data_IF_879046716620
#
_entry.id   IF_879046716620
#
_cell.length_a   1.000
_cell.length_b   1.000
_cell.length_c   1.000
_cell.angle_alpha   90.00
_cell.angle_beta   90.00
_cell.angle_gamma   90.00
#
_symmetry.space_group_name_H-M   'P 1'
#
loop_
_entity.id
_entity.type
_entity.pdbx_description
1 polymer ?
#
# COMPACT_ATOMS: atom_id res chain seq x y z
N UNK A 1 -1.95 11.67 -19.65
CA UNK A 1 -2.76 11.19 -18.08
C UNK A 1 -1.48 10.44 -17.53
N UNK A 2 -0.94 10.33 -16.47
CA UNK A 2 -0.29 9.19 -15.75
C UNK A 2 -1.49 8.35 -14.86
N UNK A 3 -0.73 7.26 -14.68
CA UNK A 3 -1.74 5.48 -14.74
C UNK A 3 -0.96 5.23 -13.26
N UNK A 4 -2.04 5.23 -11.81
CA UNK A 4 -1.37 4.33 -10.83
C UNK A 4 -1.80 2.75 -11.32
N UNK A 5 -0.97 2.11 -10.23
CA UNK A 5 -1.40 0.79 -9.42
C UNK A 5 -1.34 0.99 -8.17
N UNK A 6 -2.56 0.58 -7.56
CA UNK A 6 -2.53 0.12 -6.23
C UNK A 6 -3.34 -0.71 -6.30
N UNK A 7 -2.53 -1.98 -5.14
CA UNK A 7 -2.75 -2.95 -4.40
C UNK A 7 -3.50 -2.98 -3.08
N UNK A 8 -4.91 -3.51 -3.33
CA UNK A 8 -5.51 -3.55 -1.82
C UNK A 8 -6.63 -2.35 -2.03
N UNK A 9 -6.62 -1.56 -3.00
CA UNK A 9 -7.97 -0.74 -3.49
C UNK A 9 -8.76 -1.01 -3.08
N UNK A 10 -9.70 -1.84 -2.37
CA UNK A 10 -10.99 -2.05 -1.84
C UNK A 10 -11.72 -1.60 -0.82
N UNK A 11 -10.80 -1.05 0.07
CA UNK A 11 -11.16 -0.59 1.51
C UNK A 11 -10.26 0.10 2.08
N UNK A 12 -10.05 0.80 3.45
CA UNK A 12 -8.89 1.25 3.95
C UNK A 12 -8.00 2.25 3.19
N UNK A 13 -6.59 2.03 3.64
CA UNK A 13 -5.89 2.74 3.11
C UNK A 13 -5.89 3.19 1.47
N UNK A 14 -5.92 1.60 1.04
CA UNK A 14 -6.05 1.63 -0.23
C UNK A 14 -6.59 2.30 -1.63
N UNK A 15 -7.92 2.20 -0.60
CA UNK A 15 -9.11 2.70 -1.30
C UNK A 15 -8.93 4.20 -1.04
N UNK A 16 -8.45 4.43 0.02
CA UNK A 16 -8.42 6.49 0.09
C UNK A 16 -6.97 6.76 -0.52
N UNK A 17 -5.98 6.13 -0.79
CA UNK A 17 -4.93 6.17 -2.14
C UNK A 17 -5.32 6.51 -3.35
N UNK A 18 -6.33 5.72 -3.47
CA UNK A 18 -6.74 5.52 -4.90
C UNK A 18 -7.72 6.72 -5.32
N UNK A 19 -8.27 6.96 -4.22
CA UNK A 19 -9.47 8.11 -4.56
C UNK A 19 -8.67 9.53 -4.60
N UNK A 20 -7.43 9.75 -3.67
CA UNK A 20 -7.05 10.74 -3.62
C UNK A 20 -5.85 10.91 -4.86
N UNK A 21 -5.23 9.48 -5.63
CA UNK A 21 -4.59 9.85 -6.31
C UNK A 21 -5.14 10.13 -8.00
N UNK A 22 -6.68 9.21 -7.96
CA UNK A 22 -7.38 9.95 -9.00
C UNK A 22 -7.84 11.28 -8.72
N UNK A 23 -8.31 11.81 -7.97
CA UNK A 23 -8.23 13.48 -7.45
C UNK A 23 -7.11 14.49 -8.46
N UNK A 24 -6.23 13.96 -8.34
CA UNK A 24 -5.04 14.25 -9.03
C UNK A 24 -4.87 14.20 -10.74
N UNK A 25 -5.88 13.73 -11.18
CA UNK A 25 -6.50 13.86 -12.42
C UNK A 25 -5.26 12.28 -13.05
N UNK A 26 -4.88 11.28 -11.98
CA UNK A 26 -4.20 10.12 -12.68
C UNK A 26 -5.34 8.81 -12.30
N UNK A 27 -5.37 8.07 -14.01
CA UNK A 27 -5.76 7.08 -13.56
C UNK A 27 -5.51 5.64 -13.03
N UNK A 28 -6.79 5.43 -12.31
CA UNK A 28 -5.83 4.07 -11.54
C UNK A 28 -6.42 2.58 -11.96
N UNK A 29 -5.65 1.60 -11.75
CA UNK A 29 -5.78 0.58 -11.64
C UNK A 29 -5.77 -0.32 -10.11
N UNK A 30 -7.00 -0.33 -9.78
CA UNK A 30 -7.16 -0.89 -8.00
C UNK A 30 -6.84 -2.38 -8.31
N UNK A 31 -6.54 -2.99 -7.19
CA UNK A 31 -6.44 -4.77 -7.21
C UNK A 31 -7.43 -4.99 -5.75
N UNK A 32 -8.37 -6.08 -5.77
CA UNK A 32 -8.86 -6.62 -5.10
C UNK A 32 -8.48 -8.20 -4.47
N UNK A 33 -8.95 -9.16 -3.24
CA UNK A 33 -8.63 -10.10 -3.09
C UNK A 33 -9.86 -11.05 -3.13
N UNK A 34 -10.74 -10.55 -1.59
CA UNK A 34 -11.54 -11.13 -1.70
C UNK A 34 -12.95 -10.32 -1.14
N UNK A 35 -13.00 -9.08 -1.71
CA UNK A 35 -13.95 -7.43 -1.53
C UNK A 35 -13.90 -6.91 -2.96
N UNK A 36 -14.62 -7.42 -4.07
CA UNK A 36 -14.99 -6.95 -5.39
C UNK A 36 -15.94 -6.00 -4.96
N UNK A 37 -17.06 -6.20 -4.18
CA UNK A 37 -18.07 -5.36 -3.62
C UNK A 37 -17.09 -3.83 -3.99
N UNK A 38 -16.59 -3.55 -2.85
CA UNK A 38 -15.63 -2.60 -2.30
C UNK A 38 -14.60 -2.12 -3.47
N UNK A 39 -14.48 -2.47 -4.11
CA UNK A 39 -13.06 -2.27 -5.27
C UNK A 39 -14.32 -1.92 -6.77
N UNK A 40 -15.21 -2.31 -6.78
CA UNK A 40 -16.19 -1.57 -7.54
C UNK A 40 -16.78 -0.51 -7.54
N UNK A 41 -16.81 -0.27 -5.65
CA UNK A 41 -17.45 0.93 -5.50
C UNK A 41 -16.59 2.06 -5.01
N UNK A 42 -15.12 1.68 -5.39
CA UNK A 42 -13.98 2.80 -5.10
C UNK A 42 -13.77 3.59 -6.96
N UNK A 43 -14.19 1.94 -7.46
CA UNK A 43 -13.98 2.87 -9.23
C UNK A 43 -15.68 3.92 -9.16
N UNK A 44 -16.54 3.54 -9.13
CA UNK A 44 -17.28 4.08 -8.94
C UNK A 44 -17.60 5.89 -8.53
N UNK A 45 -17.09 5.53 -7.41
CA UNK A 45 -16.75 6.84 -6.77
C UNK A 45 -15.61 7.62 -7.55
N UNK A 46 -14.37 7.53 -7.85
CA UNK A 46 -13.74 7.60 -8.58
C UNK A 46 -14.28 7.92 -10.43
N UNK A 47 -14.76 7.54 -10.67
CA UNK A 47 -15.79 7.51 -12.26
C UNK A 47 -16.93 8.96 -12.17
N UNK A 48 -17.70 8.70 -10.89
CA UNK A 48 -18.35 9.88 -10.36
C UNK A 48 -17.94 11.53 -10.57
N UNK A 49 -16.11 11.39 -9.82
CA UNK A 49 -15.63 12.26 -9.35
C UNK A 49 -14.73 12.80 -11.00
N UNK A 50 -15.24 12.53 -12.15
CA UNK A 50 -14.89 12.60 -13.48
C UNK A 50 -13.40 11.88 -13.92
N UNK A 51 -13.18 10.66 -12.70
CA UNK A 51 -11.90 10.06 -12.95
C UNK A 51 -11.68 9.02 -13.84
N UNK A 52 -11.10 8.00 -14.40
CA UNK A 52 -10.99 6.86 -14.79
C UNK A 52 -10.30 5.26 -13.69
N UNK A 53 -10.91 4.57 -13.67
CA UNK A 53 -10.85 3.55 -12.90
C UNK A 53 -10.53 1.93 -13.80
N UNK A 54 -10.06 0.77 -13.27
CA UNK A 54 -10.26 -0.54 -13.64
C UNK A 54 -10.31 -1.54 -11.85
N UNK A 55 -10.76 -2.05 -11.72
CA UNK A 55 -10.62 -2.83 -10.44
C UNK A 55 -10.09 -4.43 -11.03
N UNK A 56 -9.06 -4.98 -10.84
CA UNK A 56 -8.55 -6.20 -11.06
C UNK A 56 -8.17 -7.23 -9.91
N UNK A 57 -8.78 -8.18 -10.28
CA UNK A 57 -8.66 -9.49 -8.86
C UNK A 57 -7.10 -9.78 -8.70
N UNK A 58 -6.75 -9.89 -7.65
CA UNK A 58 -5.22 -10.05 -7.30
C UNK A 58 -5.10 -11.25 -5.76
N UNK A 59 -4.22 -12.20 -5.92
CA UNK A 59 -4.32 -12.63 -4.82
C UNK A 59 -2.49 -12.37 -4.52
N UNK A 60 -1.82 -11.77 -3.64
CA UNK A 60 -0.41 -10.90 -3.18
C UNK A 60 0.49 -12.43 -2.99
N UNK A 61 -0.29 -13.40 -2.34
CA UNK A 61 0.01 -14.55 -1.36
C UNK A 61 0.41 -15.73 -2.68
N UNK A 62 -0.13 -15.18 -3.96
CA UNK A 62 0.03 -16.47 -4.95
C UNK A 62 1.31 -16.04 -6.40
N UNK A 63 2.42 -15.75 -6.06
CA UNK A 63 2.99 -15.53 -6.66
C UNK A 63 2.99 -16.01 -7.91
N UNK A 64 2.24 -17.19 -8.30
CA UNK A 64 2.54 -18.15 -9.62
C UNK A 64 1.19 -17.30 -10.60
N UNK A 65 0.43 -16.69 -9.75
CA UNK A 65 -0.76 -15.99 -10.92
C UNK A 65 0.13 -14.67 -11.14
N UNK A 66 1.07 -13.71 -11.36
CA UNK A 66 1.80 -12.54 -11.29
C UNK A 66 2.22 -12.20 -12.46
N UNK A 67 1.86 -13.10 -13.91
CA UNK A 67 2.46 -13.61 -15.07
C UNK A 67 0.68 -12.80 -15.29
N UNK A 68 0.01 -13.43 -15.61
CA UNK A 68 -1.57 -13.78 -16.18
C UNK A 68 -1.96 -12.38 -15.59
N UNK A 69 -1.48 -11.46 -14.22
CA UNK A 69 -1.93 -10.40 -13.84
C UNK A 69 -1.06 -9.12 -14.00
N UNK A 70 -0.03 -9.59 -14.69
CA UNK A 70 0.57 -8.56 -15.31
C UNK A 70 0.19 -8.17 -16.87
N UNK A 71 -0.51 -9.32 -17.72
CA UNK A 71 -1.36 -9.44 -18.97
C UNK A 71 -2.83 -9.14 -18.86
N UNK A 72 -2.96 -8.99 -17.85
CA UNK A 72 -4.18 -8.29 -17.16
C UNK A 72 -4.51 -6.49 -17.02
N UNK A 73 -3.19 -6.25 -16.46
CA UNK A 73 -2.16 -5.12 -16.47
C UNK A 73 -2.08 -4.10 -17.99
N UNK A 74 -1.97 -4.98 -18.65
CA UNK A 74 -1.24 -4.90 -20.26
C UNK A 74 -2.72 -3.85 -21.03
N UNK A 75 -3.84 -5.07 -20.58
CA UNK A 75 -5.00 -5.45 -21.35
C UNK A 75 -5.66 -4.06 -20.88
N UNK A 76 -5.72 -3.25 -19.59
CA UNK A 76 -6.47 -2.45 -18.56
C UNK A 76 -5.87 -0.96 -19.34
N UNK A 77 -4.54 -1.26 -19.61
CA UNK A 77 -3.94 -0.17 -20.16
C UNK A 77 -3.87 0.28 -20.99
N UNK A 78 -4.04 -0.32 -22.46
CA UNK A 78 -4.27 -0.51 -23.41
C UNK A 78 -5.92 0.02 -23.65
N UNK A 79 -6.66 -0.63 -23.05
CA UNK A 79 -8.39 -0.61 -23.45
C UNK A 79 -8.48 0.84 -23.08
N UNK A 80 -8.28 1.07 -21.81
CA UNK A 80 -8.84 2.04 -20.96
C UNK A 80 -8.01 3.19 -21.45
N UNK A 81 -6.68 3.02 -21.46
CA UNK A 81 -5.71 4.63 -21.67
C UNK A 81 -5.34 4.64 -22.80
N UNK A 82 -5.26 3.60 -23.58
CA UNK A 82 -3.80 3.72 -24.87
C UNK A 82 -2.91 3.56 -24.65
N UNK A 83 -2.69 3.25 -23.35
CA UNK A 83 -0.83 3.28 -22.70
C UNK A 83 -0.69 1.82 -22.63
N UNK A 84 0.62 1.35 -23.24
CA UNK A 84 1.63 0.67 -22.89
C UNK A 84 2.44 0.27 -20.97
N UNK A 85 2.47 1.41 -20.69
CA UNK A 85 2.97 1.66 -19.28
C UNK A 85 1.95 2.06 -18.32
N UNK A 86 2.04 1.80 -16.88
CA UNK A 86 1.90 2.69 -16.06
C UNK A 86 3.19 3.77 -15.35
N UNK A 87 2.44 4.65 -14.44
CA UNK A 87 3.53 5.82 -13.79
C UNK A 87 3.89 5.71 -12.40
N UNK A 88 3.24 4.95 -11.36
CA UNK A 88 3.12 4.68 -9.82
C UNK A 88 2.67 3.54 -10.15
N UNK A 89 2.82 2.54 -8.78
CA UNK A 89 2.60 1.91 -7.94
C UNK A 89 3.02 2.21 -6.61
N UNK A 90 1.82 1.61 -5.82
CA UNK A 90 1.45 1.74 -4.48
C UNK A 90 1.17 0.09 -3.78
N UNK A 91 2.43 -0.49 -3.23
CA UNK A 91 2.02 -1.90 -2.69
C UNK A 91 1.66 -1.66 -1.32
N UNK A 92 0.04 -1.87 -1.16
CA UNK A 92 -0.52 -1.28 -0.23
C UNK A 92 -1.39 -2.65 0.60
N UNK A 93 -1.23 -3.67 -0.44
CA UNK A 93 -2.58 -5.07 -0.03
C UNK A 93 -1.51 -5.61 0.98
N UNK A 94 -2.36 -5.94 2.18
CA UNK A 94 -1.52 -6.60 3.16
C UNK A 94 -2.71 -7.13 4.67
N UNK A 95 -2.01 -8.08 5.44
CA UNK A 95 -2.75 -8.73 6.29
C UNK A 95 -2.15 -8.53 7.52
N UNK A 96 -2.84 -7.78 8.95
CA UNK A 96 -2.25 -7.94 10.47
C UNK A 96 -2.85 -9.58 10.51
N UNK A 97 -1.61 -10.18 11.36
CA UNK A 97 -1.96 -11.28 12.11
C UNK A 97 -1.25 -10.77 13.03
N UNK A 98 -1.06 -11.64 14.81
CA UNK A 98 -0.34 -11.06 15.95
C UNK A 98 -0.05 -12.45 16.60
N UNK A 99 0.74 -12.75 16.68
CA UNK A 99 1.02 -14.03 17.87
C UNK A 99 2.46 -13.19 18.74
N UNK A 100 2.86 -13.77 20.16
CA UNK A 100 3.99 -13.49 20.75
C UNK A 100 4.89 -14.11 20.06
N UNK A 101 6.54 -13.62 20.21
CA UNK A 101 7.59 -14.64 19.43
C UNK A 101 7.44 -16.10 19.77
N UNK A 102 7.39 -16.36 20.98
CA UNK A 102 7.16 -18.20 21.39
C UNK A 102 6.30 -18.99 21.30
N UNK A 103 4.87 -18.02 20.44
CA UNK A 103 4.00 -18.90 19.84
C UNK A 103 3.95 -18.37 18.43
N UNK A 104 4.52 -18.25 17.97
CA UNK A 104 4.31 -17.87 16.44
C UNK A 104 4.84 -19.08 15.68
N UNK A 105 4.15 -19.71 15.12
CA UNK A 105 4.43 -20.64 13.96
C UNK A 105 4.85 -20.65 12.36
N UNK A 106 5.94 -21.56 12.31
CA UNK A 106 6.34 -21.05 10.44
C UNK A 106 5.05 -21.01 9.92
N UNK A 107 4.28 -21.30 10.25
CA UNK A 107 2.99 -21.61 8.89
C UNK A 107 2.34 -19.68 9.01
N UNK A 108 2.60 -19.30 10.00
CA UNK A 108 2.14 -17.43 10.62
C UNK A 108 3.12 -17.25 9.82
N UNK A 109 4.18 -17.05 10.07
CA UNK A 109 5.29 -16.57 9.63
C UNK A 109 5.30 -16.57 7.98
N UNK A 110 5.24 -17.93 7.20
CA UNK A 110 5.23 -17.89 6.09
C UNK A 110 3.72 -17.16 5.42
N UNK A 111 2.91 -16.99 5.81
CA UNK A 111 1.85 -16.51 5.52
C UNK A 111 1.71 -14.87 5.62
N UNK A 112 2.77 -14.46 6.48
CA UNK A 112 2.80 -13.33 6.05
C UNK A 112 4.07 -12.61 5.82
N UNK A 113 5.13 -13.60 5.39
CA UNK A 113 5.77 -13.44 4.68
C UNK A 113 5.36 -13.70 3.06
N UNK A 114 4.72 -14.23 2.66
CA UNK A 114 4.03 -14.38 1.44
C UNK A 114 3.57 -13.09 0.77
N UNK A 115 2.51 -12.43 1.77
CA UNK A 115 1.85 -11.82 1.51
C UNK A 115 2.48 -10.16 2.02
N UNK A 116 3.39 -10.04 3.09
CA UNK A 116 3.76 -8.39 3.25
C UNK A 116 5.10 -8.34 2.38
N UNK A 117 5.94 -9.24 2.38
CA UNK A 117 7.32 -9.31 1.64
C UNK A 117 7.56 -10.06 0.54
N UNK A 118 7.24 -11.01 0.49
CA UNK A 118 8.00 -11.55 -0.93
C UNK A 118 6.54 -11.30 -2.05
N UNK A 119 5.73 -11.24 -2.08
CA UNK A 119 4.35 -10.56 -3.07
C UNK A 119 4.99 -9.56 -3.66
N UNK A 120 4.58 -8.21 -2.60
CA UNK A 120 5.44 -6.96 -3.17
C UNK A 120 6.84 -6.83 -4.22
N UNK A 121 7.66 -7.87 -3.29
CA UNK A 121 8.82 -7.36 -4.20
C UNK A 121 8.74 -8.57 -5.53
N UNK A 122 8.12 -9.82 -5.71
CA UNK A 122 7.96 -10.12 -6.88
C UNK A 122 7.14 -9.52 -7.65
N UNK A 123 5.70 -8.86 -6.99
CA UNK A 123 5.33 -8.44 -7.86
C UNK A 123 5.75 -7.11 -8.74
N UNK A 124 6.25 -6.08 -7.79
CA UNK A 124 7.06 -4.84 -8.36
C UNK A 124 7.93 -5.29 -9.43
N UNK A 125 8.69 -6.54 -9.55
CA UNK A 125 9.73 -7.12 -10.17
C UNK A 125 8.63 -7.53 -11.81
N UNK A 126 7.42 -8.40 -11.55
CA UNK A 126 6.87 -8.66 -12.67
C UNK A 126 6.63 -7.65 -13.73
N UNK A 127 6.01 -6.63 -12.70
CA UNK A 127 5.23 -4.96 -13.40
C UNK A 127 6.41 -3.86 -13.84
N UNK A 128 8.11 -4.08 -13.44
CA UNK A 128 8.85 -3.47 -13.71
C UNK A 128 8.58 -3.01 -14.97
N UNK A 129 8.45 -3.53 -15.90
CA UNK A 129 8.83 -3.83 -17.34
C UNK A 129 7.89 -2.74 -17.73
N UNK A 130 6.63 -2.59 -17.38
CA UNK A 130 6.00 -1.68 -17.45
C UNK A 130 5.81 -0.02 -17.05
N UNK A 131 6.28 -0.17 -15.82
CA UNK A 131 6.80 1.12 -15.12
C UNK A 131 7.70 2.02 -16.48
N UNK A 132 6.99 3.29 -16.18
CA UNK A 132 7.44 4.38 -17.01
C UNK A 132 8.74 4.77 -16.13
N UNK A 133 9.66 5.18 -16.97
CA UNK A 133 10.91 6.60 -16.35
C UNK A 133 10.48 7.64 -15.81
N UNK A 134 10.82 7.75 -14.89
CA UNK A 134 10.19 9.11 -14.00
C UNK A 134 9.13 8.75 -13.58
N UNK A 135 8.82 7.38 -12.85
CA UNK A 135 7.62 6.85 -12.17
C UNK A 135 7.84 7.19 -10.76
N UNK A 136 7.06 6.26 -10.12
CA UNK A 136 7.34 5.96 -8.52
C UNK A 136 6.55 5.00 -8.10
N UNK A 137 7.03 4.51 -6.95
CA UNK A 137 6.76 3.57 -5.73
C UNK A 137 6.67 3.73 -4.53
N UNK A 138 5.59 3.49 -3.70
CA UNK A 138 5.30 3.72 -2.52
C UNK A 138 4.82 2.72 -2.09
N UNK A 139 5.88 1.68 -0.93
CA UNK A 139 5.44 0.64 -0.10
C UNK A 139 4.56 1.14 1.13
N UNK A 140 3.62 0.36 1.79
CA UNK A 140 2.94 0.63 2.88
C UNK A 140 3.65 0.04 3.60
N UNK A 141 4.32 0.27 4.42
CA UNK A 141 4.99 -0.22 5.64
C UNK A 141 4.47 -0.13 6.86
N UNK A 142 4.82 -0.24 8.20
CA UNK A 142 3.81 0.22 9.59
C UNK A 142 5.28 0.76 10.62
N UNK A 143 4.62 2.12 11.44
CA UNK A 143 5.41 2.20 12.68
C UNK A 143 5.51 1.30 13.44
N UNK A 144 5.12 -0.12 13.12
CA UNK A 144 5.92 -1.37 14.02
C UNK A 144 7.19 -1.57 13.58
N UNK A 145 7.98 -0.52 12.73
CA UNK A 145 9.44 -0.83 12.17
C UNK A 145 9.83 0.64 12.93
N UNK A 146 9.23 1.29 13.95
CA UNK A 146 10.36 2.23 15.09
C UNK A 146 9.20 1.65 15.85
N UNK A 147 8.60 3.45 16.24
CA UNK A 147 7.71 3.89 17.30
C UNK A 147 6.91 2.94 18.10
N UNK A 148 6.10 2.18 16.92
CA UNK A 148 4.91 1.26 17.27
C UNK A 148 5.36 -0.24 17.59
N UNK A 149 6.74 -0.34 18.36
CA UNK A 149 7.14 -1.71 19.13
C UNK A 149 5.69 -2.37 20.00
N UNK A 150 5.64 -3.52 19.52
CA UNK A 150 4.26 -3.78 20.22
C UNK A 150 4.76 -5.55 20.90
N UNK A 151 4.43 -6.15 21.50
CA UNK A 151 4.10 -7.60 21.83
C UNK A 151 3.16 -8.13 20.70
N UNK A 152 3.89 -9.15 20.26
CA UNK A 152 3.11 -10.05 19.39
C UNK A 152 2.90 -9.62 17.96
N UNK A 153 3.83 -8.18 17.34
CA UNK A 153 3.86 -7.88 16.23
C UNK A 153 5.44 -8.38 15.33
N UNK A 154 6.37 -9.06 16.18
CA UNK A 154 7.72 -9.88 16.12
C UNK A 154 7.91 -9.90 14.60
N UNK A 155 6.85 -10.79 13.90
CA UNK A 155 6.78 -11.73 12.48
C UNK A 155 6.12 -10.30 11.79
N UNK A 156 5.20 -9.70 11.84
CA UNK A 156 4.42 -8.43 11.12
C UNK A 156 5.74 -7.74 11.21
N UNK A 157 6.26 -7.08 12.06
CA UNK A 157 7.13 -5.86 12.34
C UNK A 157 8.40 -6.44 11.02
N UNK A 158 8.70 -7.88 11.23
CA UNK A 158 10.08 -8.23 10.19
C UNK A 158 9.72 -8.04 8.77
N UNK A 159 8.50 -8.23 8.56
CA UNK A 159 8.21 -8.38 7.29
C UNK A 159 8.23 -6.54 6.88
N UNK A 160 7.44 -6.16 7.41
CA UNK A 160 7.82 -4.76 6.97
C UNK A 160 8.53 -3.97 7.39
N UNK A 161 9.10 -3.72 8.25
CA UNK A 161 11.07 -3.83 8.41
C UNK A 161 11.77 -3.90 6.99
N UNK A 162 11.27 -5.43 6.40
CA UNK A 162 12.06 -6.07 5.00
C UNK A 162 11.68 -5.22 3.88
N UNK A 163 10.10 -4.90 3.77
CA UNK A 163 9.87 -3.99 2.70
C UNK A 163 10.23 -2.34 2.70
N UNK A 164 10.55 -2.12 4.25
CA UNK A 164 11.66 -0.66 4.33
C UNK A 164 13.00 -0.98 4.37
N UNK A 165 13.60 -1.79 4.00
CA UNK A 165 15.00 -2.14 3.47
C UNK A 165 15.15 -2.12 2.15
N UNK A 166 13.85 -3.20 1.09
CA UNK A 166 13.52 -3.03 0.34
C UNK A 166 13.55 -2.04 -0.80
N UNK A 167 12.67 -0.61 -0.55
CA UNK A 167 12.41 0.32 -0.48
C UNK A 167 13.75 1.45 -0.75
N UNK A 168 14.55 1.18 -0.41
CA UNK A 168 16.16 1.78 -0.05
C UNK A 168 16.66 1.10 -1.41
N UNK A 169 17.06 -0.30 -1.74
CA UNK A 169 17.26 -0.86 -2.81
C UNK A 169 16.70 -0.84 -4.01
N UNK A 170 15.17 -0.68 -4.38
CA UNK A 170 14.77 -0.46 -5.59
C UNK A 170 15.26 1.62 -6.04
N UNK A 171 15.18 2.41 -4.80
CA UNK A 171 15.50 3.32 -5.12
C UNK A 171 16.64 3.50 -5.86
N UNK A 172 17.66 2.95 -4.89
CA UNK A 172 19.12 2.32 -5.65
C UNK A 172 19.38 2.22 -7.13
N UNK A 173 18.77 1.67 -7.76
CA UNK A 173 18.28 0.03 -8.80
C UNK A 173 18.03 0.89 -9.35
N UNK A 174 16.58 1.28 -9.25
CA UNK A 174 16.12 1.93 -10.32
C UNK A 174 16.34 3.68 -10.51
N UNK A 175 17.51 4.06 -10.03
CA UNK A 175 18.02 5.61 -10.03
C UNK A 175 18.15 6.15 -11.86
N UNK A 176 18.97 5.24 -12.17
CA UNK A 176 19.22 5.70 -13.59
C UNK A 176 17.92 6.02 -14.51
N UNK A 177 16.56 4.89 -13.98
CA UNK A 177 15.74 5.39 -15.02
C UNK A 177 14.76 6.39 -13.98
N UNK A 178 15.37 7.46 -13.72
CA UNK A 178 14.58 8.39 -12.83
C UNK A 178 13.67 8.28 -11.75
N UNK A 179 13.45 6.90 -11.15
CA UNK A 179 12.48 6.27 -10.31
C UNK A 179 12.82 6.33 -9.10
N UNK A 180 11.51 7.01 -8.35
CA UNK A 180 11.37 7.41 -7.07
C UNK A 180 10.90 5.78 -6.35
N UNK A 181 11.91 6.06 -5.41
CA UNK A 181 10.88 4.85 -4.48
C UNK A 181 11.00 5.14 -3.02
N UNK A 182 9.95 5.26 -1.92
CA UNK A 182 9.65 5.70 -0.73
C UNK A 182 8.87 5.25 -0.17
N UNK A 183 8.92 4.54 1.06
CA UNK A 183 8.00 3.84 2.02
C UNK A 183 6.99 4.76 2.78
N UNK A 184 6.00 4.54 3.25
CA UNK A 184 5.27 4.91 4.43
C UNK A 184 4.55 4.34 5.18
N UNK A 185 5.15 4.73 6.75
CA UNK A 185 4.73 3.87 7.47
C UNK A 185 3.36 4.21 8.80
N UNK A 186 2.53 3.70 8.60
CA UNK A 186 1.35 4.14 9.14
C UNK A 186 1.34 3.90 10.89
N UNK A 187 0.86 4.88 11.04
CA UNK A 187 0.42 4.66 13.05
C UNK A 187 -1.21 3.53 13.11
N UNK A 188 -1.86 3.67 13.96
CA UNK A 188 -3.09 2.96 14.18
C UNK A 188 -3.94 4.32 13.70
N UNK A 189 -4.81 3.31 12.64
CA UNK A 189 -5.28 3.82 11.56
C UNK A 189 -6.46 2.98 11.06
N UNK A 190 -7.63 3.70 11.59
CA UNK A 190 -9.12 3.02 11.41
C UNK A 190 -9.46 2.67 10.16
N UNK A 191 -9.16 1.15 9.87
CA UNK A 191 -9.22 0.25 8.89
C UNK A 191 -9.99 -0.97 9.13
N UNK A 192 -10.72 -2.04 8.07
CA UNK A 192 -10.63 -3.42 8.50
C UNK A 192 -9.58 -4.31 8.47
N UNK A 193 -8.71 -3.88 8.56
CA UNK A 193 -7.72 -4.78 8.69
C UNK A 193 -7.13 -5.16 10.19
N UNK A 194 -6.74 -6.86 10.41
CA UNK A 194 -7.55 -7.36 11.76
C UNK A 194 -8.32 -7.99 11.67
N UNK A 195 -9.40 -8.03 10.70
CA UNK A 195 -10.86 -8.55 10.99
C UNK A 195 -11.66 -7.28 11.83
N UNK A 196 -11.60 -5.97 11.35
CA UNK A 196 -12.17 -4.72 12.14
C UNK A 196 -11.96 -5.01 12.98
N UNK A 197 -10.79 -4.83 13.81
CA UNK A 197 -10.16 -4.91 15.25
C UNK A 197 -10.88 -3.04 15.93
N UNK A 198 -10.77 -1.84 15.18
CA UNK A 198 -11.47 -0.81 16.01
C UNK A 198 -13.04 -1.07 16.29
N UNK A 199 -13.69 -1.58 15.05
CA UNK A 199 -15.40 -1.75 15.30
C UNK A 199 -15.53 -2.99 16.86
N UNK A 200 -14.46 -4.24 16.86
CA UNK A 200 -14.94 -4.90 17.62
C UNK A 200 -14.10 -4.42 19.14
N UNK A 201 -13.62 -4.36 18.99
CA UNK A 201 -12.77 -2.90 20.24
C UNK A 201 -12.71 -1.47 20.47
N UNK A 202 -13.61 -1.12 20.10
CA UNK A 202 -13.43 0.56 20.55
C UNK A 202 -13.12 1.05 21.94
N UNK A 203 -13.06 0.55 22.37
CA UNK A 203 -12.37 0.68 23.81
C UNK A 203 -10.93 0.85 24.02
N UNK A 204 -10.00 0.63 22.91
CA UNK A 204 -8.52 0.20 22.32
C UNK A 204 -8.53 1.78 22.13
N UNK A 205 -9.46 2.83 21.10
CA UNK A 205 -8.85 4.11 20.58
C UNK A 205 -8.85 5.12 21.95
N UNK A 206 -9.91 5.39 22.80
CA UNK A 206 -8.97 6.26 23.30
C UNK A 206 -7.78 6.10 24.43
N UNK A 207 -7.15 4.92 24.30
CA UNK A 207 -5.89 4.65 24.76
C UNK A 207 -4.37 4.71 23.38
N UNK A 208 -4.99 4.83 22.47
CA UNK A 208 -4.13 4.76 20.90
C UNK A 208 -4.27 6.07 20.25
N UNK A 209 -5.36 6.84 20.75
CA UNK A 209 -5.55 8.44 20.87
C UNK A 209 -4.78 8.96 22.07
N UNK A 210 -4.59 8.64 22.94
CA UNK A 210 -3.79 9.14 24.14
C UNK A 210 -1.95 9.09 23.73
N UNK A 211 -1.76 8.40 23.18
CA UNK A 211 -0.37 7.77 22.91
C UNK A 211 0.27 8.51 21.63
N UNK A 212 -1.09 9.51 20.90
CA UNK A 212 -0.97 9.98 19.63
C UNK A 212 -0.97 11.55 19.93
N UNK A 213 -0.06 11.84 19.49
CA UNK A 213 0.52 13.88 19.54
C UNK A 213 -0.59 14.69 19.23
N UNK A 214 -1.47 14.31 18.27
CA UNK A 214 -2.40 14.97 17.51
C UNK A 214 -3.88 14.50 18.20
N UNK A 215 -4.03 13.59 19.50
CA UNK A 215 -4.55 13.17 20.13
C UNK A 215 -5.75 12.29 19.32
N UNK A 216 -5.59 11.94 18.33
CA UNK A 216 -6.48 10.82 17.51
C UNK A 216 -5.77 9.65 16.93
N UNK A 217 -6.68 8.97 16.80
CA UNK A 217 -5.96 7.88 15.74
C UNK A 217 -6.05 8.22 14.10
N UNK A 218 -5.47 7.81 13.37
CA UNK A 218 -5.49 7.47 12.31
C UNK A 218 -6.81 7.31 11.65
N UNK A 219 -7.02 7.87 10.00
CA UNK A 219 -7.87 8.01 9.31
C UNK A 219 -7.41 7.40 8.35
N UNK A 220 -8.21 6.76 6.97
CA UNK A 220 -7.01 6.18 5.71
C UNK A 220 -6.92 7.37 5.20
N UNK A 221 -7.83 8.36 4.85
CA UNK A 221 -7.44 9.39 4.09
C UNK A 221 -6.48 10.77 4.97
N UNK A 222 -5.68 10.17 5.89
CA UNK A 222 -4.19 10.73 6.79
C UNK A 222 -3.22 10.55 5.59
N UNK A 223 -3.23 9.08 5.69
CA UNK A 223 -2.57 8.23 4.93
C UNK A 223 -2.20 8.37 3.36
N UNK A 224 -3.67 8.29 3.24
CA UNK A 224 -4.10 8.19 1.22
C UNK A 224 -3.50 9.41 0.82
N UNK A 225 -3.51 10.63 1.30
CA UNK A 225 -3.25 11.93 1.06
C UNK A 225 -1.83 11.69 1.28
N UNK A 226 -0.52 11.47 2.10
CA UNK A 226 0.46 11.25 2.19
C UNK A 226 1.49 10.34 0.98
N UNK A 227 0.74 9.49 0.77
CA UNK A 227 0.75 7.91 -0.51
C UNK A 227 0.34 9.33 -1.97
N UNK A 228 -0.14 10.14 -2.12
CA UNK A 228 -0.38 10.64 -3.21
C UNK A 228 0.51 11.99 -3.23
N UNK A 229 0.80 12.50 -2.32
CA UNK A 229 1.43 13.56 -2.39
C UNK A 229 2.97 13.14 -2.94
N UNK A 230 3.56 12.05 -2.38
CA UNK A 230 4.83 11.52 -2.85
C UNK A 230 4.97 10.60 -3.97
N UNK A 231 3.97 10.34 -4.52
CA UNK A 231 3.70 10.13 -6.34
C UNK A 231 3.91 11.10 -7.03
N UNK A 232 3.35 11.83 -6.58
CA UNK A 232 3.24 12.93 -7.70
C UNK A 232 4.09 13.93 -7.72
N UNK A 233 4.49 15.51 -8.11
CA UNK A 233 5.56 16.47 -8.10
C UNK A 233 5.86 17.11 -7.11
N UNK A 234 5.20 17.16 -5.86
CA UNK A 234 5.03 17.49 -4.48
C UNK A 234 6.69 16.51 -4.07
N UNK A 235 6.35 15.23 -4.21
CA UNK A 235 7.50 14.21 -3.68
C UNK A 235 8.86 14.10 -4.76
N UNK A 236 8.72 15.13 -5.40
CA UNK A 236 9.63 15.20 -6.93
C UNK A 236 11.08 14.97 -6.41
N UNK A 237 11.50 15.45 -5.12
CA UNK A 237 12.63 15.56 -4.32
C UNK A 237 12.96 14.80 -3.05
N UNK A 238 11.91 13.56 -2.88
CA UNK A 238 11.64 12.74 -2.30
C UNK A 238 12.12 11.09 -2.22
N UNK A 239 13.45 10.67 -2.24
CA UNK A 239 13.56 8.93 -2.69
C UNK A 239 14.63 8.34 -1.45
N UNK A 240 14.11 7.14 -1.48
CA UNK A 240 14.30 6.15 -0.37
C UNK A 240 14.32 6.02 0.86
N UNK A 241 12.57 6.99 1.38
CA UNK A 241 12.97 7.37 2.45
C UNK A 241 11.71 6.38 3.03
N UNK A 242 11.83 6.13 4.37
CA UNK A 242 10.75 5.59 5.14
C UNK A 242 9.79 7.07 5.67
N UNK A 243 8.93 7.22 5.53
CA UNK A 243 8.06 8.35 6.44
C UNK A 243 6.76 7.85 6.60
N UNK A 244 7.43 8.21 8.18
CA UNK A 244 6.34 8.01 9.22
C UNK A 244 4.95 8.92 9.06
N UNK A 245 4.18 7.97 8.91
CA UNK A 245 3.05 9.04 9.12
C UNK A 245 1.51 8.41 10.29
N UNK A 246 1.59 8.73 11.64
CA UNK A 246 1.07 8.33 12.49
C UNK A 246 0.52 9.24 13.47
N UNK A 247 0.68 10.59 13.02
CA UNK A 247 0.53 11.76 13.83
C UNK A 247 1.03 11.69 15.18
N UNK A 248 2.27 11.55 15.22
CA UNK A 248 3.31 11.59 16.19
C UNK A 248 2.86 10.41 16.98
N UNK A 249 3.04 9.38 16.90
CA UNK A 249 2.64 8.40 18.04
C UNK A 249 3.72 7.97 18.69
N UNK A 250 3.87 7.99 20.30
CA UNK A 250 4.49 7.75 21.15
C UNK A 250 6.03 8.35 20.67
N UNK A 251 5.54 10.13 20.75
CA UNK A 251 6.63 10.50 20.57
C UNK A 251 7.60 11.39 21.74
#
# INVERSE_FOLDING_TARGET
>A
MRIAIVTGGSSGIGQSAALQIARRGTGVILTYQNNPTGAHDTVARIESDGGRAVALPLDLGDSTRFPAFHDAVVTALRDTWQRDTFDYLVNNAGASRTATFEDTTEELFDDLMRVLLRGPYFLTRTLLPRLADGGAIVNVASNAVGAGLESGYSAYGTMKGGLVVLTRYLAKELSGRGVRVNSVSPGSTRTRIAGDAFARHPEVIPQLAAQTALGRVGEPDDIGVAIAALLDDAGRWITAQDIEVSGGYRL
#
